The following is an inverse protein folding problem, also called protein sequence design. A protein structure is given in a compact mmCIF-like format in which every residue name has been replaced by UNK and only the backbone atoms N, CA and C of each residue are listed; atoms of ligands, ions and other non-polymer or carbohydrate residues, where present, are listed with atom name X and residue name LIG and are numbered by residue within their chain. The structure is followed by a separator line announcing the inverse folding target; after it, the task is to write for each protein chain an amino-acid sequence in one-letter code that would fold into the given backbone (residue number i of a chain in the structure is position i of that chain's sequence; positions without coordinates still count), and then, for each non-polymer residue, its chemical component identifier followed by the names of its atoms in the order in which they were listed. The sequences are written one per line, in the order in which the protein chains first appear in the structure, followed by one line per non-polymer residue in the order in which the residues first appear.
data_IF_724502446177
#
_entry.id   IF_724502446177
#
_cell.length_a   1.000
_cell.length_b   1.000
_cell.length_c   1.000
_cell.angle_alpha   90.00
_cell.angle_beta   90.00
_cell.angle_gamma   90.00
#
_symmetry.space_group_name_H-M   'P 1'
#
loop_
_entity.id
_entity.type
_entity.pdbx_description
1 polymer ?
#
# COMPACT_ATOMS: atom_id res chain seq x y z
N UNK A 1 18.31 6.68 -18.37
CA UNK A 1 17.15 6.17 -17.79
C UNK A 1 16.12 7.26 -17.18
N UNK A 2 15.03 6.47 -17.41
CA UNK A 2 13.83 7.22 -17.04
C UNK A 2 13.75 6.41 -15.58
N UNK A 3 13.30 7.48 -14.25
CA UNK A 3 13.20 6.71 -13.13
C UNK A 3 11.84 6.06 -12.93
N UNK A 4 11.25 5.17 -12.17
CA UNK A 4 10.13 4.78 -12.09
C UNK A 4 9.93 6.13 -11.12
N UNK A 5 8.13 6.61 -11.07
CA UNK A 5 7.61 7.42 -9.92
C UNK A 5 7.63 7.23 -8.67
N UNK A 6 7.73 7.89 -8.22
CA UNK A 6 7.65 8.12 -6.43
C UNK A 6 6.03 7.08 -6.01
N UNK A 7 6.58 6.51 -5.09
CA UNK A 7 5.22 5.27 -4.58
C UNK A 7 5.54 3.84 -3.99
N UNK A 8 4.79 3.14 -3.76
CA UNK A 8 5.17 1.97 -3.21
C UNK A 8 5.92 0.83 -3.69
N UNK A 9 6.86 0.23 -3.29
CA UNK A 9 7.39 -0.65 -4.58
C UNK A 9 7.67 -2.12 -3.15
N UNK A 10 7.54 -3.40 -4.10
CA UNK A 10 8.49 -4.44 -3.37
C UNK A 10 9.89 -4.74 -3.79
N UNK A 11 10.94 -5.22 -3.28
CA UNK A 11 11.81 -5.37 -3.73
C UNK A 11 12.25 -6.78 -4.22
N UNK A 12 12.43 -7.07 -5.13
CA UNK A 12 12.86 -8.27 -6.20
C UNK A 12 14.05 -8.83 -6.04
N UNK A 13 14.93 -8.17 -5.15
CA UNK A 13 16.46 -8.55 -5.11
C UNK A 13 16.71 -7.40 -4.31
N UNK A 14 18.11 -7.62 -3.83
CA UNK A 14 18.92 -6.51 -2.13
C UNK A 14 18.78 -5.22 -3.03
N UNK A 15 19.02 -4.23 -2.41
CA UNK A 15 18.82 -3.21 -2.47
C UNK A 15 19.92 -2.42 -1.58
N UNK A 16 21.28 -2.28 -1.56
CA UNK A 16 21.88 -1.90 -0.45
C UNK A 16 21.76 -2.92 0.60
N UNK A 17 21.70 -2.32 1.94
CA UNK A 17 21.24 -3.50 2.74
C UNK A 17 19.93 -3.80 3.13
N UNK A 18 18.99 -3.56 2.08
CA UNK A 18 17.44 -3.73 2.04
C UNK A 18 17.54 -5.06 1.30
N UNK A 19 17.05 -6.20 2.22
CA UNK A 19 16.64 -7.67 1.41
C UNK A 19 15.73 -7.55 0.11
N UNK A 20 15.83 -8.98 -0.24
CA UNK A 20 14.44 -8.63 -1.38
C UNK A 20 13.09 -9.35 -0.56
N UNK A 21 11.87 -9.00 -1.06
CA UNK A 21 10.48 -9.15 -0.83
C UNK A 21 10.12 -7.97 0.45
N UNK A 22 10.88 -6.89 0.49
CA UNK A 22 10.48 -5.80 1.77
C UNK A 22 9.80 -4.98 0.61
N UNK A 23 8.67 -4.53 1.83
CA UNK A 23 7.99 -3.27 1.12
C UNK A 23 8.84 -2.24 1.35
N UNK A 24 8.89 -1.16 0.65
CA UNK A 24 9.40 0.14 0.59
C UNK A 24 8.61 1.10 -0.34
N UNK A 25 9.25 2.66 0.39
CA UNK A 25 8.67 3.99 -0.48
C UNK A 25 10.25 4.16 -1.28
N UNK A 26 9.82 4.22 -2.42
CA UNK A 26 10.80 5.44 -3.35
C UNK A 26 10.35 6.59 -3.84
N UNK A 27 11.32 7.53 -3.60
CA UNK A 27 11.35 8.81 -4.09
C UNK A 27 12.69 9.03 -4.88
N UNK A 28 12.01 9.96 -6.16
CA UNK A 28 12.96 9.87 -7.40
C UNK A 28 13.74 11.30 -7.46
N UNK A 29 13.01 12.18 -6.29
CA UNK A 29 13.58 13.75 -6.26
C UNK A 29 14.23 14.33 -5.65
N UNK A 30 15.10 13.42 -4.51
CA UNK A 30 15.96 13.73 -3.20
C UNK A 30 16.55 14.52 -3.16
N UNK A 31 17.19 15.18 -2.33
CA UNK A 31 18.85 15.91 -1.81
C UNK A 31 19.58 14.84 -0.88
N UNK A 32 20.67 14.00 -1.40
CA UNK A 32 21.11 14.27 -2.51
C UNK A 32 20.75 13.66 -3.98
N UNK A 33 19.79 13.04 -3.60
CA UNK A 33 19.29 11.61 -4.73
C UNK A 33 18.19 10.97 -4.73
N UNK A 34 17.91 10.13 -5.32
CA UNK A 34 16.48 9.03 -5.56
C UNK A 34 17.00 8.51 -4.25
N UNK A 35 15.99 8.38 -3.21
CA UNK A 35 16.30 7.53 -2.09
C UNK A 35 14.94 6.47 -1.51
N UNK A 36 15.33 5.45 -1.08
CA UNK A 36 14.27 4.49 -0.29
C UNK A 36 14.44 4.68 1.09
N UNK A 37 12.86 4.28 1.44
CA UNK A 37 12.69 4.33 2.90
C UNK A 37 11.74 3.55 3.01
N UNK A 38 11.96 2.52 4.94
CA UNK A 38 11.28 1.60 5.14
C UNK A 38 10.34 1.44 6.10
N UNK A 39 9.08 0.61 6.09
CA UNK A 39 8.39 1.38 6.79
C UNK A 39 8.81 0.88 8.58
N UNK A 40 8.56 2.03 9.18
CA UNK A 40 8.34 2.13 10.64
C UNK A 40 7.58 1.66 11.20
N UNK A 41 6.15 1.71 11.02
CA UNK A 41 5.16 1.73 12.07
C UNK A 41 3.94 1.38 10.95
N UNK A 42 2.97 0.78 11.42
CA UNK A 42 1.53 1.04 10.52
C UNK A 42 0.43 1.67 11.24
N UNK A 43 -0.20 2.52 10.87
CA UNK A 43 -1.33 3.48 11.66
C UNK A 43 -2.58 3.80 10.69
N UNK A 44 -3.97 3.29 11.43
CA UNK A 44 -5.12 3.01 10.38
C UNK A 44 -4.73 1.55 9.00
N UNK A 45 -4.22 0.79 9.14
CA UNK A 45 -3.48 -0.16 7.95
C UNK A 45 -2.80 0.27 7.39
N UNK A 46 -1.98 1.72 7.51
CA UNK A 46 -1.36 2.23 6.37
C UNK A 46 0.29 2.25 6.81
N UNK A 47 0.98 2.01 6.36
CA UNK A 47 2.54 1.75 6.34
C UNK A 47 2.68 3.64 6.47
N UNK A 48 3.74 3.82 7.37
CA UNK A 48 4.12 5.18 7.81
C UNK A 48 5.77 4.69 7.67
N UNK A 49 6.64 5.60 7.39
CA UNK A 49 7.67 4.99 6.32
C UNK A 49 8.59 5.79 7.13
N UNK A 50 9.83 5.82 7.24
CA UNK A 50 11.30 6.42 8.34
C UNK A 50 11.41 7.76 7.65
N UNK A 51 11.68 8.83 8.44
CA UNK A 51 11.89 10.11 7.97
C UNK A 51 13.41 9.92 7.31
N UNK A 52 14.16 9.34 7.71
CA UNK A 52 15.70 9.23 6.95
C UNK A 52 15.55 8.03 6.08
N UNK A 53 15.54 7.86 4.69
CA UNK A 53 15.96 7.07 3.38
C UNK A 53 17.33 6.61 3.77
N UNK A 54 17.49 5.52 2.52
CA UNK A 54 18.81 5.43 2.08
C UNK A 54 19.04 5.77 0.56
N UNK A 55 19.55 6.62 -0.06
CA UNK A 55 20.46 7.12 -1.33
C UNK A 55 20.84 5.83 -2.31
N UNK A 56 19.75 5.95 -3.68
CA UNK A 56 20.52 4.76 -4.27
C UNK A 56 21.24 5.28 -4.81
N UNK A 57 23.02 5.13 -4.54
CA UNK A 57 24.22 5.17 -5.41
C UNK A 57 24.26 4.84 -6.80
N UNK A 58 23.68 3.09 -7.22
CA UNK A 58 23.70 2.80 -8.60
C UNK A 58 21.95 3.12 -8.95
N UNK A 59 21.87 4.27 -9.94
CA UNK A 59 20.10 4.03 -10.07
C UNK A 59 20.35 2.75 -11.37
N UNK A 60 21.36 1.92 -11.62
CA UNK A 60 20.47 0.81 -12.33
C UNK A 60 19.92 -0.25 -11.31
N UNK A 61 19.74 -0.23 -10.20
CA UNK A 61 18.83 -0.85 -8.93
C UNK A 61 17.87 -0.89 -9.12
N UNK A 62 17.26 0.40 -9.68
CA UNK A 62 16.26 0.63 -9.36
C UNK A 62 15.38 -0.37 -10.63
N UNK A 63 15.80 -1.38 -11.24
CA UNK A 63 15.27 -1.78 -12.02
C UNK A 63 15.10 -3.60 -11.03
N UNK A 64 15.34 -3.86 -9.65
CA UNK A 64 14.44 -4.19 -8.71
C UNK A 64 13.47 -4.02 -8.02
N UNK A 65 13.04 -2.78 -8.42
CA UNK A 65 11.56 -2.31 -7.63
C UNK A 65 10.22 -2.91 -8.10
N UNK A 66 9.76 -3.47 -7.94
CA UNK A 66 8.35 -4.24 -8.56
C UNK A 66 7.19 -3.00 -8.03
N UNK A 67 6.42 -2.06 -8.79
CA UNK A 67 5.57 -0.97 -8.26
C UNK A 67 4.23 -1.70 -7.98
N UNK A 68 3.67 -1.47 -6.65
CA UNK A 68 2.55 -1.23 -5.85
C UNK A 68 2.08 -0.96 -6.28
N UNK A 69 0.23 -0.35 -6.20
CA UNK A 69 -0.91 -0.08 -6.06
C UNK A 69 -0.22 0.71 -5.06
N UNK A 70 -1.00 2.08 -4.53
CA UNK A 70 -1.18 2.66 -3.18
C UNK A 70 -2.19 1.67 -2.65
N UNK A 71 -1.73 2.12 -1.08
CA UNK A 71 -2.69 2.36 -0.19
C UNK A 71 -3.81 3.09 -0.31
N UNK A 72 -5.20 2.54 0.31
CA UNK A 72 -6.12 3.55 0.42
C UNK A 72 -7.61 2.98 0.31
N UNK A 73 -8.47 3.74 0.11
CA UNK A 73 -9.45 3.29 -0.33
C UNK A 73 -9.87 2.69 -1.49
N UNK A 74 -10.41 1.35 -1.93
CA UNK A 74 -11.15 0.99 -3.62
C UNK A 74 -12.21 0.17 -2.95
N UNK A 75 -12.88 0.06 -4.60
CA UNK A 75 -14.15 -0.49 -5.10
C UNK A 75 -13.78 -1.71 -6.00
N UNK A 76 -14.48 -3.04 -5.28
CA UNK A 76 -14.61 -4.27 -5.94
C UNK A 76 -15.42 -3.72 -7.34
N UNK A 77 -14.50 -4.03 -8.67
CA UNK A 77 -15.41 -4.15 -9.68
C UNK A 77 -15.83 -5.37 -10.09
N UNK A 78 -15.09 -6.50 -9.58
CA UNK A 78 -15.62 -7.56 -10.33
C UNK A 78 -15.74 -8.51 -8.85
N UNK A 79 -16.64 -9.17 -8.55
CA UNK A 79 -16.16 -10.05 -7.23
C UNK A 79 -15.11 -11.13 -7.16
N UNK A 80 -14.86 -11.37 -6.24
CA UNK A 80 -13.62 -12.53 -5.91
C UNK A 80 -13.27 -12.73 -4.74
N UNK A 81 -12.57 -14.12 -4.87
CA UNK A 81 -11.72 -14.35 -3.47
C UNK A 81 -10.65 -14.25 -3.26
N UNK A 82 -10.36 -13.77 -1.70
CA UNK A 82 -9.03 -13.61 -1.30
C UNK A 82 -7.54 -14.24 -1.60
N UNK A 83 -8.19 -15.38 -1.66
CA UNK A 83 -6.87 -16.80 -2.47
C UNK A 83 -7.66 -17.97 -2.72
N UNK A 84 -6.94 -18.87 -3.31
CA UNK A 84 -7.26 -19.84 -3.74
C UNK A 84 -8.38 -20.70 -2.78
N UNK A 85 -7.90 -20.95 -2.10
CA UNK A 85 -8.67 -21.71 -0.66
C UNK A 85 -10.42 -21.01 -0.40
N UNK A 86 -10.68 -20.25 -1.25
CA UNK A 86 -11.65 -19.17 -0.85
C UNK A 86 -12.32 -18.56 0.39
N UNK A 87 -11.28 -18.77 1.59
CA UNK A 87 -11.80 -18.05 2.48
C UNK A 87 -12.79 -16.89 2.84
N UNK A 88 -12.53 -16.08 1.59
CA UNK A 88 -13.50 -14.98 1.88
C UNK A 88 -13.82 -14.33 0.75
N UNK A 89 -15.00 -14.60 0.20
CA UNK A 89 -15.57 -13.57 -0.92
C UNK A 89 -15.55 -11.89 -0.69
N UNK A 90 -15.51 -11.15 -1.50
CA UNK A 90 -15.37 -10.04 -1.65
C UNK A 90 -16.37 -10.01 -2.84
N UNK A 91 -17.60 -9.37 -2.47
CA UNK A 91 -18.53 -8.79 -3.77
C UNK A 91 -18.60 -7.76 -4.28
N UNK A 92 -18.66 -7.55 -5.47
CA UNK A 92 -18.92 -6.91 -6.51
C UNK A 92 -19.64 -5.30 -5.98
N UNK A 93 -18.78 -3.86 -5.91
CA UNK A 93 -19.18 -2.56 -5.17
C UNK A 93 -18.85 -3.06 -3.32
N UNK A 94 -18.20 -3.30 -2.93
CA UNK A 94 -18.00 -3.99 -2.19
C UNK A 94 -16.71 -2.55 -1.58
N UNK A 95 -16.79 -1.85 -0.86
CA UNK A 95 -15.72 -0.96 0.08
C UNK A 95 -14.71 -1.70 0.67
N UNK A 96 -13.17 -1.16 -0.06
CA UNK A 96 -12.65 -2.09 0.94
C UNK A 96 -11.09 -0.83 1.01
N UNK A 97 -10.08 -1.30 2.20
CA UNK A 97 -8.76 -0.27 2.62
C UNK A 97 -7.96 -1.68 2.01
N UNK A 98 -6.95 -1.03 1.05
CA UNK A 98 -5.61 -1.61 1.16
C UNK A 98 -4.48 -1.29 1.59
N UNK A 99 -4.18 -2.53 2.14
CA UNK A 99 -3.07 -1.75 2.99
C UNK A 99 -1.57 -3.28 2.90
N UNK A 100 -0.33 -3.02 3.48
CA UNK A 100 0.31 -3.85 2.97
C UNK A 100 1.42 -4.21 4.23
N UNK A 101 2.14 -5.61 4.39
CA UNK A 101 2.81 -6.10 5.17
C UNK A 101 4.16 -5.63 5.04
N UNK A 102 4.83 -5.49 6.25
CA UNK A 102 6.64 -5.47 5.76
C UNK A 102 7.25 -6.33 4.51
N UNK A 103 6.70 -7.74 4.21
CA UNK A 103 6.77 -8.74 3.26
C UNK A 103 6.29 -7.94 1.66
N UNK A 104 5.63 -7.00 1.78
CA UNK A 104 4.74 -6.04 0.92
C UNK A 104 3.58 -7.06 -0.01
N UNK A 105 3.28 -8.29 0.85
CA UNK A 105 1.63 -8.64 0.76
C UNK A 105 0.58 -7.82 0.99
N UNK A 106 -0.29 -7.74 0.21
CA UNK A 106 -1.54 -7.08 0.11
C UNK A 106 -2.58 -7.64 1.23
N UNK A 107 -2.83 -6.77 1.65
CA UNK A 107 -4.05 -6.76 2.94
C UNK A 107 -5.26 -5.96 2.70
N UNK A 108 -6.40 -6.84 2.58
CA UNK A 108 -7.63 -6.16 2.47
C UNK A 108 -8.82 -5.94 3.66
N UNK A 109 -8.87 -4.82 3.84
CA UNK A 109 -10.47 -4.52 4.84
C UNK A 109 -11.02 -3.60 4.72
N UNK A 110 -12.43 -4.69 5.16
CA UNK A 110 -13.51 -4.19 5.04
C UNK A 110 -13.94 -2.96 6.03
N UNK A 111 -14.47 -2.02 5.49
CA UNK A 111 -14.75 -1.68 6.16
C UNK A 111 -16.32 -1.43 6.98
N UNK A 112 -16.57 -1.67 7.71
CA UNK A 112 -17.92 -1.65 8.29
C UNK A 112 -18.15 -0.78 9.25
N UNK A 113 -20.25 -0.57 9.11
CA UNK A 113 -20.88 0.63 9.97
C UNK A 113 -21.01 -0.25 11.60
N UNK A 114 -20.15 0.87 12.19
CA UNK A 114 -20.75 0.96 13.78
C UNK A 114 -20.97 2.03 14.18
N UNK A 115 -21.83 2.23 15.12
CA UNK A 115 -22.83 3.13 15.69
C UNK A 115 -22.93 3.90 14.37
N UNK A 116 -23.17 4.41 13.37
CA UNK A 116 -23.29 5.15 12.28
C UNK A 116 -22.07 5.95 11.60
N UNK A 117 -21.20 4.72 11.84
CA UNK A 117 -19.57 5.81 11.43
C UNK A 117 -19.31 4.74 10.56
N UNK A 118 -18.09 4.83 9.25
CA UNK A 118 -17.45 3.60 9.01
C UNK A 118 -16.38 3.90 9.92
N UNK A 119 -16.60 2.29 10.38
CA UNK A 119 -15.14 1.60 11.06
C UNK A 119 -13.58 0.52 10.12
N UNK A 120 -12.71 1.16 10.04
CA UNK A 120 -11.92 0.24 9.26
C UNK A 120 -11.14 -1.01 10.43
N UNK A 121 -11.81 -2.37 10.16
CA UNK A 121 -10.83 -2.99 11.36
C UNK A 121 -9.76 -3.41 11.41
N UNK A 122 -8.70 -3.59 12.37
CA UNK A 122 -7.33 -3.85 12.71
C UNK A 122 -7.17 -4.88 12.20
N UNK A 123 -7.82 -5.84 11.60
CA UNK A 123 -7.66 -6.90 10.88
C UNK A 123 -7.89 -7.59 9.95
N UNK A 124 -7.24 -8.01 8.49
CA UNK A 124 -7.81 -8.24 7.37
C UNK A 124 -7.44 -9.37 6.34
N UNK A 125 -8.17 -9.39 5.17
CA UNK A 125 -7.55 -10.66 4.51
C UNK A 125 -6.07 -10.64 3.59
N UNK A 126 -5.23 -11.44 3.96
CA UNK A 126 -3.89 -11.41 2.79
C UNK A 126 -4.70 -12.20 1.33
N UNK A 127 -4.17 -11.49 0.39
CA UNK A 127 -4.05 -11.69 -0.72
C UNK A 127 -3.02 -11.90 -1.64
N UNK A 128 -2.99 -11.69 -3.01
CA UNK A 128 -1.96 -11.34 -3.93
C UNK A 128 -2.25 -10.53 -4.44
N UNK A 129 -1.11 -9.36 -5.38
CA UNK A 129 -1.20 -8.61 -6.44
C UNK A 129 -1.92 -8.68 -7.28
N UNK A 130 -2.14 -10.18 -7.95
CA UNK A 130 -2.69 -10.90 -8.85
C UNK A 130 -5.08 -10.64 -8.31
N UNK A 131 -4.87 -10.62 -7.49
CA UNK A 131 -6.40 -10.43 -7.11
C UNK A 131 -6.68 -8.76 -7.60
N UNK A 132 -5.89 -7.77 -7.02
CA UNK A 132 -5.94 -6.37 -7.41
C UNK A 132 -6.02 -5.77 -8.53
N UNK A 133 -5.83 -6.74 -9.90
CA UNK A 133 -6.98 -6.34 -10.85
C UNK A 133 -8.30 -6.12 -10.41
N UNK A 134 -8.77 -6.70 -9.45
CA UNK A 134 -10.35 -6.47 -9.28
C UNK A 134 -10.49 -5.95 -8.64
N UNK A 135 -10.14 -4.75 -8.19
CA UNK A 135 -10.65 -3.85 -7.44
C UNK A 135 -9.81 -2.20 -8.36
N UNK A 136 -10.13 -1.47 -7.89
CA UNK A 136 -10.56 0.57 -8.28
C UNK A 136 -10.21 1.25 -7.24
N UNK A 137 -8.72 1.92 -7.17
CA UNK A 137 -9.10 2.81 -6.40
C UNK A 137 -9.81 4.12 -6.21
N UNK A 138 -10.65 4.09 -5.12
CA UNK A 138 -11.54 5.31 -4.81
C UNK A 138 -10.91 6.47 -4.67
N UNK A 139 -11.14 7.64 -5.31
CA UNK A 139 -10.27 9.04 -5.12
C UNK A 139 -11.45 10.12 -3.79
N UNK A 140 -10.50 9.32 -2.11
CA UNK A 140 -11.25 9.99 -1.34
C UNK A 140 -10.72 11.24 -0.96
N UNK A 141 -11.56 12.25 -0.50
CA UNK A 141 -10.56 13.60 -0.20
C UNK A 141 -10.12 13.61 1.21
N UNK A 142 -8.76 13.53 1.51
CA UNK A 142 -8.32 13.27 2.88
C UNK A 142 -8.16 15.09 3.79
N UNK A 143 -8.58 14.80 5.20
CA UNK A 143 -9.22 16.30 5.44
C UNK A 143 -8.25 15.21 6.63
N UNK A 144 -8.14 16.68 7.45
CA UNK A 144 -7.41 16.55 8.72
C UNK A 144 -8.79 16.48 10.00
N UNK A 145 -8.34 16.24 10.87
CA UNK A 145 -9.71 16.54 11.95
C UNK A 145 -9.93 17.99 12.13
N UNK A 146 -8.72 18.43 12.38
CA UNK A 146 -8.59 20.00 13.00
C UNK A 146 -9.22 20.94 12.25
N UNK A 147 -9.70 20.32 10.78
CA UNK A 147 -9.83 21.20 9.71
C UNK A 147 -11.42 20.80 9.03
N UNK A 148 -12.12 19.96 9.95
CA UNK A 148 -13.52 19.55 9.91
C UNK A 148 -14.32 20.36 10.56
N UNK A 149 -15.47 21.50 9.59
CA UNK A 149 -16.36 22.01 9.93
C UNK A 149 -16.78 21.21 11.34
N UNK A 150 -17.71 22.19 12.73
CA UNK A 150 -18.53 21.13 13.53
C UNK A 150 -19.43 20.56 13.32
N UNK A 151 -19.47 19.22 13.54
CA UNK A 151 -20.73 18.28 12.84
C UNK A 151 -21.81 18.94 14.11
#
# INVERSE_FOLDING_TARGET
MELPPCGLYRTTGPLGSIGEGQLVYFHNHGNPGPGVYLPKEWRYNRAQFEEKGQTIEDLGLVRVLLPLPPEGFYRVTESFHCCEKQCRLFEQDALLQLGYNAEADPILFIPELVDSMFAVPEKGWKTTLNTLGNVRQLRVPVTKRDALPPQ
#
